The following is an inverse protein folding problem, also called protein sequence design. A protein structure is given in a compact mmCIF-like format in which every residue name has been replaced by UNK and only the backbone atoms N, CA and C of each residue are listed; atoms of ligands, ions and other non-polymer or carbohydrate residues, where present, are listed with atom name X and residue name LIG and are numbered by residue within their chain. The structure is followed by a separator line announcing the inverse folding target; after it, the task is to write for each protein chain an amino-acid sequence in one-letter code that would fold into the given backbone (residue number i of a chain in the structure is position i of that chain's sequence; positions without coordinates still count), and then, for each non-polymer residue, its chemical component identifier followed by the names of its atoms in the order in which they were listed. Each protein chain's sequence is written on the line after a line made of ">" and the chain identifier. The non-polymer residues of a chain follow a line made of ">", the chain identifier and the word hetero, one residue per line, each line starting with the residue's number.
data_IF_233132512199
#
_entry.id   IF_233132512199
#
_cell.length_a   1.000
_cell.length_b   1.000
_cell.length_c   1.000
_cell.angle_alpha   90.00
_cell.angle_beta   90.00
_cell.angle_gamma   90.00
#
_symmetry.space_group_name_H-M   'P 1'
#
loop_
_entity.id
_entity.type
_entity.pdbx_description
1 polymer ?
#
# COMPACT_ATOMS: atom_id res chain seq x y z
N UNK A 1 9.47 13.74 -0.38
CA UNK A 1 9.32 12.29 0.05
C UNK A 1 8.58 11.75 1.27
N UNK A 2 7.79 11.14 1.66
CA UNK A 2 7.79 10.74 2.96
C UNK A 2 8.61 9.43 3.60
N UNK A 3 9.16 9.84 4.57
CA UNK A 3 10.34 8.92 4.85
C UNK A 3 9.72 7.85 5.58
N UNK A 4 10.13 6.36 4.97
CA UNK A 4 10.02 5.21 5.29
C UNK A 4 11.45 4.18 5.93
N UNK A 5 10.09 3.06 6.10
CA UNK A 5 11.34 1.80 7.29
C UNK A 5 10.58 0.67 7.05
N UNK A 6 11.07 -0.29 7.04
CA UNK A 6 10.60 -1.47 7.85
C UNK A 6 10.03 -1.68 9.35
N UNK A 7 9.17 -2.15 9.44
CA UNK A 7 8.18 -2.50 11.32
C UNK A 7 9.61 -4.00 11.31
N UNK A 8 9.89 -2.82 13.05
CA UNK A 8 10.40 -3.76 13.81
C UNK A 8 10.34 -5.20 14.97
N UNK A 9 10.70 -6.03 15.11
CA UNK A 9 10.20 -6.15 16.04
C UNK A 9 9.45 -5.46 17.74
N UNK A 10 9.81 -4.65 18.07
CA UNK A 10 9.70 -3.33 19.43
C UNK A 10 8.81 -2.92 18.80
N UNK A 11 8.35 -2.33 17.29
CA UNK A 11 7.44 -1.66 17.37
C UNK A 11 6.04 -1.86 17.62
N UNK A 12 5.38 -1.29 17.90
CA UNK A 12 4.21 -0.82 18.95
C UNK A 12 3.27 -0.38 17.70
N UNK A 13 2.00 -1.16 17.91
CA UNK A 13 1.26 -0.32 16.59
C UNK A 13 -0.30 -0.56 16.93
N UNK A 14 -1.30 0.43 17.05
CA UNK A 14 -2.59 0.29 17.23
C UNK A 14 -3.17 0.10 15.49
N UNK A 15 -4.15 -0.56 15.42
CA UNK A 15 -4.03 -2.11 15.59
C UNK A 15 -3.10 -3.21 16.26
N UNK A 16 -2.94 -3.43 17.32
CA UNK A 16 -1.68 -4.72 17.48
C UNK A 16 -1.38 -5.82 15.99
N UNK A 17 0.27 -5.76 15.78
CA UNK A 17 0.38 -5.96 14.87
C UNK A 17 0.01 -7.59 14.24
N UNK A 18 -0.20 -8.10 15.43
CA UNK A 18 -0.68 -9.86 15.25
C UNK A 18 -2.66 -10.09 14.72
N UNK A 19 -3.38 -8.77 15.19
CA UNK A 19 -4.29 -8.50 14.56
C UNK A 19 -4.56 -8.39 13.27
N UNK A 20 -3.27 -7.03 13.07
CA UNK A 20 -3.36 -6.87 11.47
C UNK A 20 -3.23 -7.67 10.09
N UNK A 21 -2.08 -8.84 10.71
CA UNK A 21 -2.01 -9.62 10.61
C UNK A 21 -2.50 -10.58 10.30
N UNK A 22 -3.42 -11.29 11.01
CA UNK A 22 -4.61 -12.36 10.83
C UNK A 22 -5.65 -11.86 9.85
N UNK A 23 -6.01 -10.63 9.87
CA UNK A 23 -6.97 -9.73 9.26
C UNK A 23 -6.50 -9.56 7.56
N UNK A 24 -5.07 -9.33 7.48
CA UNK A 24 -4.26 -9.13 6.07
C UNK A 24 -4.62 -10.57 5.57
N UNK A 25 -3.97 -11.67 6.20
CA UNK A 25 -4.31 -13.15 5.80
C UNK A 25 -5.67 -13.61 5.15
N UNK A 26 -6.52 -13.06 6.41
CA UNK A 26 -7.51 -13.47 6.05
C UNK A 26 -8.02 -13.03 4.43
N UNK A 27 -7.92 -11.55 4.37
CA UNK A 27 -8.08 -11.12 3.29
C UNK A 27 -7.53 -11.42 1.97
N UNK A 28 -6.31 -11.69 2.02
CA UNK A 28 -5.97 -12.47 0.82
C UNK A 28 -6.07 -13.72 0.50
N UNK A 29 -6.86 -14.43 1.15
CA UNK A 29 -7.56 -16.16 1.33
C UNK A 29 -8.66 -15.71 0.36
N UNK A 30 -9.44 -14.15 1.17
CA UNK A 30 -10.99 -14.73 0.71
C UNK A 30 -10.93 -13.50 -0.62
N UNK A 31 -10.29 -12.48 -1.23
CA UNK A 31 -10.29 -11.58 -2.09
C UNK A 31 -9.12 -12.07 -3.43
N UNK A 32 -9.41 -11.52 -4.55
CA UNK A 32 -10.90 -11.98 -4.69
C UNK A 32 -11.71 -13.32 -4.48
N UNK A 33 -12.65 -13.60 -4.25
CA UNK A 33 -13.31 -14.67 -3.79
C UNK A 33 -12.89 -15.78 -4.72
N UNK A 34 -12.80 -17.27 -3.29
CA UNK A 34 -12.06 -18.33 -4.14
C UNK A 34 -12.79 -18.80 -5.09
N UNK A 35 -12.27 -19.43 -6.42
CA UNK A 35 -12.89 -19.70 -7.67
C UNK A 35 -13.25 -18.85 -8.47
N UNK A 36 -13.01 -17.67 -8.52
CA UNK A 36 -13.69 -16.37 -8.58
C UNK A 36 -12.37 -15.68 -9.30
N UNK A 37 -12.53 -14.91 -11.18
CA UNK A 37 -11.54 -14.85 -11.02
C UNK A 37 -10.10 -15.46 -11.85
N UNK A 38 -9.10 -14.44 -13.13
CA UNK A 38 -7.84 -15.54 -13.22
C UNK A 38 -6.69 -15.05 -11.96
N UNK A 39 -5.86 -15.82 -12.53
CA UNK A 39 -4.75 -15.69 -11.24
C UNK A 39 -4.46 -14.19 -11.31
N UNK A 40 -4.31 -13.62 -12.94
CA UNK A 40 -4.20 -11.91 -13.23
C UNK A 40 -4.66 -10.85 -12.54
N UNK A 41 -6.15 -11.62 -12.16
CA UNK A 41 -7.22 -10.59 -11.50
C UNK A 41 -6.70 -10.79 -9.81
N UNK A 42 -6.13 -12.13 -9.09
CA UNK A 42 -6.06 -12.18 -7.88
C UNK A 42 -4.74 -11.46 -7.98
N UNK A 43 -3.84 -11.30 -8.46
CA UNK A 43 -2.31 -10.52 -7.99
C UNK A 43 -2.98 -9.05 -8.12
N UNK A 44 -3.45 -8.82 -9.62
CA UNK A 44 -3.38 -7.60 -9.66
C UNK A 44 -4.74 -6.73 -8.48
N UNK A 45 -5.53 -7.43 -8.13
CA UNK A 45 -6.30 -7.58 -7.12
C UNK A 45 -5.64 -6.47 -5.93
N UNK A 46 -4.12 -7.13 -5.67
CA UNK A 46 -3.21 -6.68 -4.45
C UNK A 46 -2.18 -5.57 -5.28
N UNK A 47 -1.66 -6.35 -5.84
CA UNK A 47 -0.20 -5.83 -6.41
C UNK A 47 -0.52 -4.64 -7.69
N UNK A 48 0.40 -3.69 -7.56
CA UNK A 48 0.90 -2.56 -8.55
C UNK A 48 1.47 -2.90 -9.39
N UNK A 49 1.58 -3.31 -10.89
CA UNK A 49 2.35 -4.52 -11.25
C UNK A 49 3.34 -3.01 -12.59
N UNK A 50 4.47 -3.02 -12.64
CA UNK A 50 5.31 -2.06 -13.39
C UNK A 50 4.93 -2.84 -14.61
N UNK A 51 4.70 -2.59 -15.85
CA UNK A 51 4.49 -2.88 -17.32
C UNK A 51 5.59 -1.98 -17.92
N UNK A 52 6.19 -2.99 -18.90
CA UNK A 52 7.85 -2.90 -19.63
C UNK A 52 7.28 -1.52 -20.85
N UNK A 53 5.92 -1.27 -21.09
CA UNK A 53 6.17 -0.99 -22.48
C UNK A 53 6.53 0.94 -22.33
N UNK A 54 7.22 1.11 -23.31
CA UNK A 54 7.93 2.18 -23.32
C UNK A 54 7.01 3.71 -24.19
N UNK A 55 5.90 3.63 -24.38
CA UNK A 55 5.02 4.10 -25.08
C UNK A 55 3.95 4.72 -24.07
N UNK A 56 3.89 3.98 -23.27
CA UNK A 56 3.02 4.91 -22.33
C UNK A 56 3.42 4.67 -20.59
N UNK A 57 3.90 6.03 -20.33
CA UNK A 57 4.24 6.11 -19.03
C UNK A 57 3.81 5.28 -18.12
N UNK A 58 4.37 4.14 -17.39
CA UNK A 58 4.06 3.50 -16.05
C UNK A 58 2.92 4.20 -14.94
N UNK A 59 1.40 3.72 -15.62
CA UNK A 59 0.66 4.64 -15.16
C UNK A 59 -0.55 3.38 -14.58
N UNK A 60 -0.24 3.00 -13.56
CA UNK A 60 -1.25 1.87 -12.92
C UNK A 60 -2.24 3.21 -13.23
N UNK A 61 -3.13 3.14 -14.13
CA UNK A 61 -4.51 3.69 -14.17
C UNK A 61 -5.76 3.44 -13.22
N UNK A 62 -5.58 2.09 -12.61
CA UNK A 62 -6.24 1.49 -11.40
C UNK A 62 -5.88 1.77 -9.96
N UNK A 63 -4.97 2.83 -9.74
CA UNK A 63 -4.08 2.54 -8.25
C UNK A 63 -5.34 2.87 -7.67
N UNK A 64 -5.83 3.99 -8.13
CA UNK A 64 -7.32 4.65 -7.17
C UNK A 64 -8.32 3.16 -6.74
N UNK A 65 -8.53 2.77 -7.70
CA UNK A 65 -9.71 1.33 -7.53
C UNK A 65 -9.00 0.54 -6.93
N UNK A 66 -8.11 -0.12 -6.86
CA UNK A 66 -7.19 -0.81 -6.45
C UNK A 66 -6.97 -0.64 -4.85
N UNK A 67 -6.37 0.57 -4.18
CA UNK A 67 -6.51 1.31 -2.99
C UNK A 67 -8.03 0.97 -2.31
N UNK A 68 -8.95 1.15 -3.41
CA UNK A 68 -10.33 1.19 -3.10
C UNK A 68 -10.81 -0.42 -2.57
N UNK A 69 -10.75 -1.48 -3.40
CA UNK A 69 -11.08 -2.63 -3.50
C UNK A 69 -10.43 -3.28 -2.20
N UNK A 70 -9.03 -3.15 -1.70
CA UNK A 70 -7.81 -3.12 -0.80
C UNK A 70 -8.26 -2.61 0.41
N UNK A 71 -8.39 -1.48 0.51
CA UNK A 71 -8.97 -1.06 1.80
C UNK A 71 -9.98 -1.48 1.93
N UNK A 72 -11.00 -1.77 1.19
CA UNK A 72 -12.16 -2.28 1.76
C UNK A 72 -11.79 -3.35 1.86
N UNK A 73 -11.28 -4.75 1.61
CA UNK A 73 -10.87 -5.77 2.29
C UNK A 73 -9.67 -5.77 3.60
N UNK A 74 -9.25 -4.84 3.88
CA UNK A 74 -8.20 -4.78 4.65
C UNK A 74 -8.78 -4.11 6.06
N UNK A 75 -10.58 -3.34 6.23
CA UNK A 75 -11.18 -3.40 7.36
C UNK A 75 -11.84 -4.30 7.64
N UNK A 76 -11.98 -4.33 8.78
CA UNK A 76 -12.41 -5.23 9.95
C UNK A 76 -14.54 -5.27 9.57
N UNK A 77 -14.79 -6.56 9.16
CA UNK A 77 -15.96 -6.42 8.52
C UNK A 77 -17.39 -5.27 9.08
N UNK A 78 -16.49 -5.23 10.81
CA UNK A 78 -17.57 -4.69 11.69
C UNK A 78 -17.66 -2.91 11.79
N UNK A 79 -16.51 -2.80 11.02
CA UNK A 79 -15.46 -1.45 10.80
C UNK A 79 -16.65 -0.07 10.02
N UNK A 80 -17.57 -0.86 9.43
CA UNK A 80 -18.43 0.37 8.50
C UNK A 80 -17.29 0.38 6.88
N UNK A 81 -16.56 -0.59 6.58
CA UNK A 81 -15.80 -0.45 5.40
C UNK A 81 -13.97 0.79 5.40
N UNK A 82 -13.96 0.95 4.18
CA UNK A 82 -12.80 1.52 4.49
C UNK A 82 -13.65 3.50 4.36
N UNK A 83 -12.49 3.69 5.21
CA UNK A 83 -12.59 5.51 5.17
C UNK A 83 -11.61 6.22 3.55
N UNK A 84 -12.57 6.83 3.21
CA UNK A 84 -11.93 7.88 1.63
C UNK A 84 -11.28 9.60 2.77
N UNK A 85 -10.49 9.40 3.08
CA UNK A 85 -10.45 11.16 3.82
C UNK A 85 -10.70 12.10 2.26
N UNK A 86 -10.95 12.83 3.41
CA UNK A 86 -10.81 14.72 2.41
C UNK A 86 -9.24 14.35 2.11
N UNK A 87 -9.47 15.51 0.27
CA UNK A 87 -8.01 15.39 -0.08
C UNK A 87 -7.01 16.41 1.17
N UNK A 88 -5.67 15.87 1.49
CA UNK A 88 -4.70 15.77 2.34
C UNK A 88 -4.07 17.54 1.57
N UNK A 89 -4.02 17.99 0.51
CA UNK A 89 -3.69 18.91 -0.28
C UNK A 89 -4.42 19.91 -0.33
N UNK A 90 -5.74 19.78 -0.15
CA UNK A 90 -7.24 20.77 -0.06
C UNK A 90 -6.71 21.93 1.18
N UNK A 91 -7.40 22.93 0.87
CA UNK A 91 -7.57 23.72 1.97
C UNK A 91 -8.58 23.39 2.98
N UNK A 92 -7.60 23.93 4.58
CA UNK A 92 -8.32 23.55 5.49
C UNK A 92 -7.72 23.04 6.82
N UNK A 93 -8.04 22.55 7.59
CA UNK A 93 -7.62 22.25 9.21
C UNK A 93 -6.88 20.80 8.61
N UNK A 94 -5.35 20.83 8.30
CA UNK A 94 -4.71 19.64 8.47
C UNK A 94 -4.38 18.36 9.38
N UNK A 95 -4.15 18.93 10.79
CA UNK A 95 -4.21 18.01 12.08
C UNK A 95 -5.45 17.55 12.08
N UNK A 96 -6.76 18.33 12.41
CA UNK A 96 -8.43 18.10 11.77
C UNK A 96 -8.07 16.72 10.98
N UNK A 97 -7.77 16.42 9.52
CA UNK A 97 -7.77 15.16 8.84
C UNK A 97 -7.33 14.24 9.34
N UNK A 98 -5.38 14.47 9.80
CA UNK A 98 -5.38 13.42 10.66
C UNK A 98 -5.48 12.57 11.88
N UNK A 99 -6.20 13.48 12.34
CA UNK A 99 -6.92 12.98 13.65
C UNK A 99 -8.32 12.00 13.46
N UNK A 100 -8.77 12.37 12.42
CA UNK A 100 -9.68 11.97 11.73
C UNK A 100 -9.32 10.27 11.44
N UNK A 101 -8.14 10.42 10.52
CA UNK A 101 -7.89 8.99 9.84
C UNK A 101 -7.16 8.48 11.35
N UNK A 102 -6.63 8.75 12.17
CA UNK A 102 -6.03 8.22 13.45
C UNK A 102 -7.21 7.43 14.16
N UNK A 103 -8.06 7.98 14.09
CA UNK A 103 -9.69 7.31 14.33
C UNK A 103 -9.93 6.89 14.15
N UNK A 104 -9.99 6.52 12.61
CA UNK A 104 -10.36 5.22 11.82
C UNK A 104 -9.80 4.48 11.64
N UNK A 105 -8.27 4.06 12.07
CA UNK A 105 -7.55 3.24 12.22
C UNK A 105 -7.17 2.69 13.44
N UNK A 106 -7.70 3.20 14.14
CA UNK A 106 -7.88 2.80 15.80
C UNK A 106 -9.11 2.32 15.78
N UNK A 107 -10.35 2.53 14.79
CA UNK A 107 -11.92 2.29 15.04
C UNK A 107 -12.09 0.76 14.10
N UNK A 108 -10.70 0.11 13.58
CA UNK A 108 -10.21 -1.06 12.39
C UNK A 108 -10.84 -0.69 11.06
N UNK A 109 -10.87 0.35 10.75
CA UNK A 109 -10.73 1.27 9.24
C UNK A 109 -9.71 1.22 8.55
N UNK A 110 -9.73 0.52 7.31
CA UNK A 110 -8.05 0.96 6.64
C UNK A 110 -8.84 2.23 5.85
N UNK A 111 -7.68 3.37 5.79
CA UNK A 111 -7.46 4.74 5.07
C UNK A 111 -7.10 4.72 3.68
N UNK A 112 -7.68 5.13 2.45
CA UNK A 112 -7.13 5.81 1.31
C UNK A 112 -5.91 6.82 1.75
N UNK A 113 -4.74 6.55 1.13
CA UNK A 113 -4.17 8.30 1.21
C UNK A 113 -3.65 8.29 0.12
N UNK A 114 -3.37 9.41 -0.72
CA UNK A 114 -3.49 9.92 -2.19
C UNK A 114 -2.44 11.13 -1.97
N UNK A 115 -1.92 10.92 -2.86
CA UNK A 115 -0.70 11.89 -3.25
C UNK A 115 0.34 12.13 -4.23
N UNK A 116 0.83 13.04 -4.78
CA UNK A 116 2.31 12.79 -5.86
C UNK A 116 3.09 11.83 -5.48
N UNK A 117 3.59 11.18 -6.82
CA UNK A 117 4.07 9.84 -7.22
C UNK A 117 5.66 9.90 -6.39
N UNK A 118 5.99 10.62 -6.63
CA UNK A 118 7.87 11.16 -5.57
C UNK A 118 6.90 11.38 -4.24
N UNK A 119 6.04 11.39 -3.71
CA UNK A 119 5.99 12.25 -2.13
C UNK A 119 5.28 10.91 -1.40
N UNK A 120 4.28 10.36 -1.89
CA UNK A 120 3.73 8.91 -1.39
C UNK A 120 4.45 7.64 -2.06
N UNK A 121 5.06 7.46 -2.92
CA UNK A 121 5.90 6.44 -3.48
C UNK A 121 6.87 6.00 -2.68
N UNK A 122 7.30 4.93 -3.00
CA UNK A 122 8.49 4.21 -2.41
C UNK A 122 9.75 4.75 -3.15
N UNK A 123 11.11 4.84 -2.30
CA UNK A 123 11.72 5.83 -3.08
C UNK A 123 12.50 5.31 -4.03
N UNK A 124 12.44 3.79 -4.53
CA UNK A 124 12.83 3.39 -6.03
C UNK A 124 11.34 3.12 -6.42
N UNK A 125 10.59 3.61 -7.01
CA UNK A 125 9.41 3.12 -7.60
C UNK A 125 9.68 3.49 -8.46
N UNK A 126 9.04 2.55 -9.55
CA UNK A 126 9.44 2.63 -11.21
C UNK A 126 8.04 3.49 -12.03
N UNK A 127 6.87 3.86 -11.05
CA UNK A 127 5.74 4.85 -11.18
C UNK A 127 6.09 6.40 -10.46
N UNK A 128 7.19 6.64 -10.01
CA UNK A 128 7.32 7.86 -10.07
C UNK A 128 7.44 9.05 -10.99
N UNK A 129 6.78 9.82 -11.66
CA UNK A 129 7.07 10.37 -12.54
C UNK A 129 8.13 11.24 -12.60
N UNK A 130 8.88 11.98 -13.56
CA UNK A 130 9.39 13.11 -13.27
C UNK A 130 9.14 14.42 -13.19
N UNK A 131 9.37 15.28 -12.31
CA UNK A 131 8.71 16.68 -12.12
C UNK A 131 7.29 16.32 -10.32
N UNK A 132 7.05 14.90 -10.31
CA UNK A 132 5.79 14.74 -9.19
C UNK A 132 4.60 14.74 -9.96
N UNK A 133 4.51 14.74 -11.44
CA UNK A 133 3.33 14.56 -11.99
C UNK A 133 2.45 12.91 -11.54
N UNK A 134 1.08 12.98 -11.89
CA UNK A 134 0.59 11.91 -11.49
C UNK A 134 0.06 11.55 -9.96
N UNK A 135 0.03 10.28 -9.65
CA UNK A 135 -0.26 10.31 -7.93
C UNK A 135 -0.03 8.99 -7.69
N UNK A 136 -0.03 9.05 -6.96
CA UNK A 136 0.05 7.24 -6.15
C UNK A 136 -1.25 7.21 -4.90
N UNK A 137 -1.29 5.79 -4.78
CA UNK A 137 -2.00 5.65 -3.50
C UNK A 137 -1.65 4.23 -2.43
N UNK A 138 -1.51 4.67 -1.43
CA UNK A 138 -1.40 3.51 -0.30
C UNK A 138 -2.27 3.11 0.47
N UNK A 139 -2.34 2.38 1.59
CA UNK A 139 -3.47 2.18 2.06
C UNK A 139 -2.93 2.10 3.83
N UNK A 140 -3.37 2.99 4.72
CA UNK A 140 -3.04 3.00 5.88
C UNK A 140 -3.86 2.07 6.79
N UNK A 141 -3.03 1.27 7.61
CA UNK A 141 -3.67 0.31 8.25
C UNK A 141 -3.83 0.63 10.02
N UNK A 142 -2.31 1.17 10.24
CA UNK A 142 -2.74 1.26 11.88
C UNK A 142 -1.56 2.75 11.92
N UNK A 143 -1.83 2.74 13.39
CA UNK A 143 -0.76 3.69 13.60
C UNK A 143 0.13 3.11 14.40
N UNK A 144 0.97 3.80 14.74
CA UNK A 144 2.39 3.12 15.60
C UNK A 144 3.72 4.48 16.46
N UNK A 145 4.58 3.23 17.23
CA UNK A 145 5.57 4.08 17.60
C UNK A 145 6.71 3.19 17.71
N UNK A 146 7.81 4.02 17.26
CA UNK A 146 8.99 3.01 17.24
C UNK A 146 9.74 2.40 18.42
N UNK A 147 9.79 1.26 18.45
CA UNK A 147 9.84 0.80 19.84
C UNK A 147 9.28 1.02 21.21
N UNK A 148 7.94 1.34 20.68
CA UNK A 148 7.18 1.43 21.98
C UNK A 148 6.29 3.26 22.31
N UNK A 149 5.84 2.94 23.22
CA UNK A 149 5.27 4.91 24.16
C UNK A 149 6.77 4.99 24.27
N UNK A 150 6.44 7.08 23.63
CA UNK A 150 7.23 7.34 23.49
C UNK A 150 8.74 7.18 22.54
N UNK A 151 8.44 5.98 21.50
CA UNK A 151 9.09 6.64 20.27
C UNK A 151 8.51 7.23 19.47
N UNK A 152 9.10 7.36 18.05
CA UNK A 152 8.75 8.30 16.78
C UNK A 152 7.30 7.88 16.11
N UNK A 153 6.40 8.63 16.29
CA UNK A 153 5.12 8.16 15.75
C UNK A 153 5.04 7.92 14.01
N UNK A 154 4.11 7.01 13.48
CA UNK A 154 4.62 6.55 12.43
C UNK A 154 2.98 6.00 11.94
N UNK A 155 2.85 5.83 10.63
CA UNK A 155 1.81 5.13 10.66
C UNK A 155 1.98 3.90 9.58
N UNK A 156 1.27 2.89 10.11
CA UNK A 156 1.45 1.93 9.21
C UNK A 156 0.94 1.32 7.75
N UNK A 157 1.34 1.26 6.62
CA UNK A 157 0.71 1.51 5.11
C UNK A 157 1.35 0.13 4.35
N UNK A 158 0.31 -0.38 3.94
CA UNK A 158 0.23 -1.14 2.55
C UNK A 158 0.63 -0.23 1.52
N UNK A 159 1.46 -0.59 1.06
CA UNK A 159 2.06 -0.09 -0.43
C UNK A 159 1.93 -1.25 -1.36
N UNK A 160 0.62 -0.78 -2.70
CA UNK A 160 0.90 -2.25 -3.50
C UNK A 160 2.05 -2.05 -4.29
N UNK A 161 2.65 -1.00 -4.54
CA UNK A 161 3.90 -1.21 -5.93
C UNK A 161 5.18 -2.46 -5.39
N UNK A 162 4.86 -3.22 -6.42
CA UNK A 162 6.17 -4.29 -6.24
C UNK A 162 7.66 -3.80 -6.51
N UNK A 163 7.69 -2.41 -7.02
CA UNK A 163 8.88 -1.71 -7.53
C UNK A 163 9.33 -1.04 -6.19
N UNK A 164 8.39 -0.58 -5.40
CA UNK A 164 8.85 0.80 -4.31
C UNK A 164 10.00 0.59 -3.31
N UNK A 165 11.14 -0.57 -3.47
CA UNK A 165 11.79 -0.93 -2.73
C UNK A 165 12.91 -1.65 -3.83
N UNK A 166 14.21 -2.41 -3.13
CA UNK A 166 14.90 -2.86 -3.95
C UNK A 166 14.41 -4.30 -2.88
N UNK A 167 14.27 -4.27 -1.84
CA UNK A 167 13.68 -5.92 -1.47
C UNK A 167 12.29 -6.26 -2.06
N UNK A 168 11.30 -5.37 -2.23
CA UNK A 168 10.00 -5.83 -2.71
C UNK A 168 10.19 -5.83 -4.20
N UNK A 169 11.24 -5.27 -4.56
CA UNK A 169 11.89 -6.37 -6.34
C UNK A 169 12.16 -7.49 -6.48
N UNK A 170 13.34 -7.72 -5.29
CA UNK A 170 13.70 -8.61 -5.24
C UNK A 170 12.70 -9.71 -4.75
N UNK A 171 11.93 -9.91 -3.64
CA UNK A 171 10.67 -11.05 -3.06
C UNK A 171 10.06 -10.70 -4.32
N UNK A 172 9.57 -9.63 -5.33
CA UNK A 172 8.59 -10.26 -6.64
C UNK A 172 9.23 -11.16 -7.51
N UNK A 173 10.61 -10.70 -7.82
CA UNK A 173 11.22 -11.56 -8.42
C UNK A 173 12.14 -12.99 -8.44
N UNK A 174 11.15 -13.37 -7.71
CA UNK A 174 11.74 -14.88 -7.29
C UNK A 174 11.70 -16.13 -8.05
N UNK A 175 12.71 -17.07 -8.67
CA UNK A 175 13.15 -18.02 -9.48
C UNK A 175 12.10 -18.19 -10.30
N UNK A 176 10.46 -17.94 -10.08
CA UNK A 176 9.91 -18.64 -11.27
C UNK A 176 9.12 -17.04 -11.72
N UNK A 177 9.60 -15.96 -12.51
CA UNK A 177 9.37 -14.75 -12.95
C UNK A 177 10.70 -14.17 -13.97
N UNK A 178 11.35 -15.21 -14.66
CA UNK A 178 11.98 -14.16 -15.36
C UNK A 178 11.29 -14.01 -16.77
N UNK A 179 11.00 -12.57 -17.03
CA UNK A 179 10.39 -12.20 -18.11
C UNK A 179 9.50 -10.87 -18.21
N UNK A 180 8.90 -10.44 -18.89
CA UNK A 180 7.99 -9.13 -18.32
C UNK A 180 6.88 -9.51 -17.32
N UNK A 181 6.42 -8.54 -16.78
CA UNK A 181 5.49 -8.32 -15.96
C UNK A 181 4.36 -9.12 -16.06
N UNK A 182 4.07 -9.05 -17.29
CA UNK A 182 2.48 -10.12 -17.59
C UNK A 182 3.06 -11.43 -18.11
N UNK A 183 3.95 -11.71 -18.78
CA UNK A 183 4.60 -12.99 -18.82
C UNK A 183 4.88 -13.84 -17.27
N UNK A 184 5.34 -12.77 -16.38
CA UNK A 184 5.31 -13.11 -15.20
C UNK A 184 4.04 -13.81 -14.55
N UNK A 185 3.17 -13.06 -14.26
CA UNK A 185 1.95 -13.47 -13.65
C UNK A 185 0.91 -14.72 -14.12
N UNK A 186 1.50 -15.13 -15.64
CA UNK A 186 1.01 -16.18 -16.57
C UNK A 186 1.66 -17.11 -16.12
N UNK A 187 2.54 -17.57 -15.42
CA UNK A 187 3.50 -18.57 -15.36
C UNK A 187 2.77 -19.42 -13.77
N UNK A 188 2.39 -18.11 -13.10
CA UNK A 188 2.06 -18.65 -11.31
C UNK A 188 0.52 -19.51 -11.27
N UNK A 189 0.42 -20.19 -10.45
CA UNK A 189 -0.91 -20.86 -10.03
C UNK A 189 -1.27 -20.45 -9.03
N UNK A 190 -2.78 -20.42 -8.95
CA UNK A 190 -3.43 -19.61 -7.70
C UNK A 190 -3.03 -20.07 -6.41
N UNK A 191 -2.70 -21.08 -6.03
CA UNK A 191 -1.54 -21.20 -5.48
C UNK A 191 -0.41 -20.72 -4.73
N UNK A 192 0.46 -20.61 -5.83
CA UNK A 192 1.88 -19.88 -6.02
C UNK A 192 1.20 -18.03 -5.65
N UNK A 193 0.54 -17.82 -6.66
CA UNK A 193 -0.06 -16.60 -6.21
C UNK A 193 -0.37 -15.99 -5.29
N UNK A 194 -1.37 -16.69 -4.22
CA UNK A 194 -1.58 -16.65 -3.13
C UNK A 194 -0.43 -16.88 -2.26
N UNK A 195 0.50 -17.16 -2.32
CA UNK A 195 1.66 -17.52 -1.38
C UNK A 195 2.45 -16.70 -1.64
N UNK A 196 2.96 -15.96 -3.28
CA UNK A 196 3.62 -14.89 -3.28
C UNK A 196 3.13 -13.51 -2.94
N UNK A 197 1.55 -13.25 -2.97
CA UNK A 197 1.12 -12.12 -2.35
C UNK A 197 1.32 -12.42 -0.64
N UNK A 198 1.34 -13.33 0.01
CA UNK A 198 1.12 -13.74 1.39
C UNK A 198 2.55 -12.78 1.60
N UNK A 199 3.69 -13.65 0.80
CA UNK A 199 4.82 -13.47 1.65
C UNK A 199 5.56 -11.61 1.30
N UNK A 200 4.85 -10.95 -0.26
CA UNK A 200 4.92 -9.90 -0.25
C UNK A 200 4.24 -8.73 1.04
N UNK A 201 3.33 -9.34 1.38
CA UNK A 201 2.59 -8.50 2.46
C UNK A 201 2.53 -8.65 4.18
N UNK A 202 2.99 -10.41 4.04
CA UNK A 202 3.05 -11.19 5.70
C UNK A 202 4.82 -11.25 5.88
N UNK A 203 5.12 -11.11 4.79
CA UNK A 203 6.57 -12.16 4.96
C UNK A 203 7.03 -13.17 5.50
N UNK A 204 7.82 -13.59 6.26
CA UNK A 204 8.19 -15.21 6.94
C UNK A 204 8.51 -14.82 8.11
N UNK A 205 8.92 -13.54 8.63
CA UNK A 205 8.29 -13.02 10.36
C UNK A 205 7.34 -12.79 11.02
N UNK A 206 6.32 -14.09 11.67
CA UNK A 206 5.27 -13.65 12.29
C UNK A 206 5.12 -12.41 13.41
N UNK A 207 6.27 -11.54 13.69
CA UNK A 207 6.63 -10.67 14.42
C UNK A 207 6.62 -9.28 13.56
N UNK A 208 6.55 -9.27 12.20
CA UNK A 208 7.21 -8.10 11.04
C UNK A 208 6.08 -8.25 10.19
N UNK A 209 6.12 -7.40 8.59
CA UNK A 209 5.29 -7.95 7.44
C UNK A 209 6.04 -7.99 6.72
N UNK A 210 5.52 -8.31 5.40
CA UNK A 210 6.36 -7.94 3.65
C UNK A 210 7.22 -6.75 3.47
N UNK A 211 7.83 -6.59 2.79
CA UNK A 211 8.54 -5.50 1.97
C UNK A 211 7.66 -4.53 1.58
N UNK A 212 5.90 -4.87 1.29
CA UNK A 212 4.83 -3.63 0.79
C UNK A 212 4.05 -3.13 2.22
N UNK A 213 4.57 -3.54 3.49
CA UNK A 213 3.64 -3.09 4.38
C UNK A 213 5.39 -1.99 5.15
N UNK A 214 4.85 -1.09 5.26
CA UNK A 214 5.81 -0.32 5.68
C UNK A 214 5.32 0.69 6.95
N UNK A 215 6.96 1.15 7.66
CA UNK A 215 6.32 2.61 8.40
C UNK A 215 6.13 3.96 7.09
N UNK A 216 5.55 4.55 7.76
CA UNK A 216 5.59 6.00 7.15
C UNK A 216 5.32 7.23 8.21
N UNK A 217 6.21 7.54 8.00
CA UNK A 217 6.67 8.87 9.26
C UNK A 217 6.36 10.24 8.65
N UNK A 218 5.01 10.27 8.84
CA UNK A 218 4.51 11.49 7.83
C UNK A 218 4.84 13.12 8.92
N UNK A 219 4.78 13.63 8.73
CA UNK A 219 4.94 15.43 8.93
C UNK A 219 3.11 15.42 8.73
N UNK A 220 2.38 15.25 10.05
CA UNK A 220 0.54 15.39 10.25
C UNK A 220 0.43 17.42 10.03
N UNK A 221 1.09 18.01 10.69
CA UNK A 221 1.12 19.90 10.75
C UNK A 221 1.34 19.91 9.70
N UNK A 222 1.95 19.64 8.01
CA UNK A 222 1.79 19.87 6.82
C UNK A 222 0.95 19.36 5.46
N UNK A 223 0.59 20.17 4.82
CA UNK A 223 -0.52 19.42 4.10
C UNK A 223 0.21 18.79 2.73
N UNK A 224 -0.13 17.99 2.09
CA UNK A 224 0.20 16.84 1.25
C UNK A 224 0.77 18.17 -0.25
N UNK A 225 1.51 17.96 -0.80
CA UNK A 225 1.35 18.70 -2.29
C UNK A 225 0.42 18.18 -2.89
N UNK A 226 0.17 19.35 -3.48
CA UNK A 226 -1.23 18.97 -4.69
C UNK A 226 -0.66 18.01 -5.93
N UNK A 227 -1.78 17.45 -5.95
CA UNK A 227 -1.52 16.53 -7.56
C UNK A 227 -1.52 16.51 -8.94
N UNK A 228 -0.30 17.17 -9.50
CA UNK A 228 -0.36 17.72 -10.66
C UNK A 228 -0.51 16.40 -11.68
N UNK A 229 -1.66 16.81 -12.26
CA UNK A 229 -2.04 15.80 -13.29
C UNK A 229 -1.62 15.81 -14.22
N UNK A 230 -0.13 15.71 -15.21
CA UNK A 230 0.59 15.98 -16.55
C UNK A 230 -0.98 16.25 -17.41
N UNK A 231 -1.46 17.07 -18.17
CA UNK A 231 -2.39 16.59 -19.23
C UNK A 231 -3.70 17.64 -19.13
N UNK A 232 -3.82 18.94 -17.93
CA UNK A 232 -4.50 19.49 -17.81
C UNK A 232 -4.30 21.57 -18.28
N UNK A 233 -3.19 21.46 -19.34
CA UNK A 233 -2.48 22.75 -19.70
C UNK A 233 -3.82 22.57 -20.81
N UNK A 234 -4.49 23.73 -21.16
CA UNK A 234 -5.51 24.20 -22.11
C UNK A 234 -6.36 23.14 -22.72
#
# INVERSE_FOLDING_TARGET
>A
MIEQAHVQQADVTDPAVASLRTRIGAAIDNNPAPGTGTVLDRVTFWLQLPTTTMVTAMLDKLCEARGKRVGTALSSLGAGGLYDPADLSAAGDITAKWTAISERLHADRAVTVKGPTDHVGGPKSLFIQPNGAGFHVIVLLATGNDGGPGGRPFFLAFDPDVSATTEARQTWTTKKTVGDTVTKVSALTNTDAIAQIKLMLLGNDPNSFGPLIRKYYVDTTVAFPAISRAGTGQ
#
